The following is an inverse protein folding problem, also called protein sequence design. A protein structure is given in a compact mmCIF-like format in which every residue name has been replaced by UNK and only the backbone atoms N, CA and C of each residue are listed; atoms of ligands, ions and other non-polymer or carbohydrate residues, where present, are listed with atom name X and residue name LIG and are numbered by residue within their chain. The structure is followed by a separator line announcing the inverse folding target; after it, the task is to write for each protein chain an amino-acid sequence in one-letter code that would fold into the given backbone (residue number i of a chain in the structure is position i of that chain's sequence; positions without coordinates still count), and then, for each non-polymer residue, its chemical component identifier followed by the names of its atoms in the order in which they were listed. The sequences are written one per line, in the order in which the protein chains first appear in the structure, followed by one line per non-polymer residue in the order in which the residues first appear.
data_IF_455675496415
#
_entry.id   IF_455675496415
#
_cell.length_a   1.000
_cell.length_b   1.000
_cell.length_c   1.000
_cell.angle_alpha   90.00
_cell.angle_beta   90.00
_cell.angle_gamma   90.00
#
_symmetry.space_group_name_H-M   'P 1'
#
loop_
_entity.id
_entity.type
_entity.pdbx_description
1 polymer ?
#
# COMPACT_ATOMS: atom_id res chain seq x y z
N UNK A 1 21.23 -16.41 12.35
CA UNK A 1 20.41 -16.06 10.68
C UNK A 1 18.99 -15.60 11.85
N UNK A 2 18.85 -13.92 12.56
CA UNK A 2 17.77 -13.44 13.27
C UNK A 2 16.37 -13.56 12.45
N UNK A 3 15.50 -14.29 12.63
CA UNK A 3 14.44 -14.29 12.28
C UNK A 3 13.77 -12.97 12.64
N UNK A 4 13.92 -11.75 11.49
CA UNK A 4 13.08 -10.66 11.36
C UNK A 4 12.04 -10.76 11.32
N UNK A 5 11.80 -11.32 12.34
CA UNK A 5 9.88 -11.64 12.20
C UNK A 5 9.30 -9.86 12.84
N UNK A 6 8.67 -9.17 12.11
CA UNK A 6 7.90 -7.70 11.95
C UNK A 6 7.35 -8.06 13.63
N UNK A 7 7.26 -7.02 14.55
CA UNK A 7 6.82 -7.15 15.48
C UNK A 7 5.23 -7.01 15.41
N UNK A 8 4.57 -7.44 16.52
CA UNK A 8 3.25 -7.75 16.14
C UNK A 8 2.24 -6.47 16.32
N UNK A 9 2.98 -5.47 16.69
CA UNK A 9 2.13 -3.82 16.33
C UNK A 9 2.44 -3.46 15.06
N UNK A 10 3.64 -4.02 14.60
CA UNK A 10 4.11 -3.45 12.91
C UNK A 10 2.77 -4.11 12.21
N UNK A 11 2.62 -5.83 12.74
CA UNK A 11 1.44 -6.58 11.50
C UNK A 11 0.24 -6.06 12.16
N UNK A 12 -0.41 -5.94 12.97
CA UNK A 12 -1.43 -5.24 13.23
C UNK A 12 -1.80 -4.00 12.68
N UNK A 13 -1.10 -2.83 12.20
CA UNK A 13 -0.94 -1.99 12.25
C UNK A 13 -0.66 -2.21 10.56
N UNK A 14 -0.45 -2.58 9.69
CA UNK A 14 0.07 -3.22 8.63
C UNK A 14 -1.73 -3.59 8.13
N UNK A 15 -2.38 -4.65 8.96
CA UNK A 15 -3.52 -5.19 8.99
C UNK A 15 -5.08 -4.36 8.32
N UNK A 16 -4.59 -3.12 9.69
CA UNK A 16 -5.95 -2.19 9.84
C UNK A 16 -6.22 -1.06 8.49
N UNK A 17 -4.57 -1.02 8.17
CA UNK A 17 -4.37 -0.30 7.06
C UNK A 17 -4.73 -0.99 5.87
N UNK A 18 -4.54 -2.52 5.56
CA UNK A 18 -5.22 -3.15 4.60
C UNK A 18 -6.55 -3.38 4.31
N UNK A 19 -7.02 -3.92 5.28
CA UNK A 19 -8.15 -3.75 6.01
C UNK A 19 -9.39 -2.52 5.46
N UNK A 20 -8.37 -1.16 5.71
CA UNK A 20 -9.68 0.06 5.70
C UNK A 20 -9.48 0.33 3.94
N UNK A 21 -8.67 -0.22 3.68
CA UNK A 21 -8.05 0.01 1.94
C UNK A 21 -8.88 -1.04 1.02
N UNK A 22 -9.35 -1.86 1.50
CA UNK A 22 -10.09 -3.32 0.81
C UNK A 22 -11.20 -2.68 -0.04
N UNK A 23 -12.37 -1.84 0.54
CA UNK A 23 -12.81 -0.98 -0.46
C UNK A 23 -12.78 -0.60 -1.51
N UNK A 24 -11.56 -0.15 -1.97
CA UNK A 24 -10.81 0.50 -3.32
C UNK A 24 -10.30 -0.94 -4.36
N UNK A 25 -10.64 -2.02 -3.93
CA UNK A 25 -10.31 -3.24 -4.73
C UNK A 25 -10.96 -3.46 -5.64
N UNK A 26 -11.25 -3.16 -6.97
CA UNK A 26 -11.92 -3.38 -8.04
C UNK A 26 -12.01 -1.79 -8.85
N UNK A 27 -11.74 -1.14 -8.00
CA UNK A 27 -12.01 0.41 -8.80
C UNK A 27 -10.48 0.42 -9.44
N UNK A 28 -10.71 1.69 -10.77
CA UNK A 28 -9.40 1.61 -11.65
C UNK A 28 -8.20 2.99 -10.57
N UNK A 29 -7.03 2.36 -10.96
CA UNK A 29 -6.17 3.25 -10.63
C UNK A 29 -5.92 4.71 -10.71
N UNK A 30 -5.95 6.00 -9.97
CA UNK A 30 -5.90 6.85 -10.71
C UNK A 30 -4.79 7.88 -9.59
N UNK A 31 -4.28 9.07 -10.22
CA UNK A 31 -3.50 9.47 -9.07
C UNK A 31 -4.42 10.50 -7.64
N UNK A 32 -5.56 10.72 -7.86
CA UNK A 32 -6.54 11.11 -6.63
C UNK A 32 -6.99 9.82 -5.52
N UNK A 33 -6.55 8.50 -6.26
CA UNK A 33 -6.60 7.15 -5.65
C UNK A 33 -5.35 7.15 -4.59
N UNK A 34 -4.81 7.63 -4.95
CA UNK A 34 -3.15 7.46 -4.67
C UNK A 34 -2.99 8.23 -3.14
N UNK A 35 -3.38 9.73 -3.37
CA UNK A 35 -4.17 10.54 -2.35
C UNK A 35 -4.69 10.08 -1.34
N UNK A 36 -5.93 9.40 -2.02
CA UNK A 36 -6.90 8.53 -0.58
C UNK A 36 -6.39 7.60 -0.02
N UNK A 37 -5.53 6.91 -0.56
CA UNK A 37 -4.76 5.46 0.13
C UNK A 37 -3.10 6.56 0.88
N UNK A 38 -2.83 7.56 0.70
CA UNK A 38 -2.01 8.43 1.73
C UNK A 38 -2.82 8.52 2.99
N UNK A 39 -3.94 8.85 2.75
CA UNK A 39 -4.86 9.75 3.75
C UNK A 39 -5.56 8.74 4.66
N UNK A 40 -6.28 7.81 3.82
CA UNK A 40 -6.48 6.50 5.15
C UNK A 40 -5.78 5.45 5.10
N UNK A 41 -4.24 5.48 4.83
CA UNK A 41 -3.43 4.51 5.68
C UNK A 41 -2.66 5.56 6.46
N UNK A 42 -2.23 6.93 6.90
CA UNK A 42 -1.50 7.90 7.29
C UNK A 42 -0.11 7.85 6.76
N UNK A 43 -0.33 7.38 5.70
CA UNK A 43 1.09 7.66 4.90
C UNK A 43 1.18 8.79 4.48
N UNK A 44 2.72 9.72 4.39
CA UNK A 44 3.34 10.55 3.51
C UNK A 44 3.08 9.75 1.98
N UNK A 45 2.65 10.55 1.29
CA UNK A 45 2.24 10.30 -0.45
C UNK A 45 3.37 9.58 -1.29
N UNK A 46 4.48 10.26 -0.72
CA UNK A 46 5.83 9.90 -1.45
C UNK A 46 6.06 8.40 -0.86
N UNK A 47 5.23 7.88 -0.19
CA UNK A 47 5.80 6.37 0.61
C UNK A 47 4.52 5.76 0.12
N UNK A 48 3.45 6.12 -0.74
CA UNK A 48 2.69 5.10 -1.50
C UNK A 48 2.95 5.18 -2.99
N UNK A 49 2.96 3.47 -3.17
CA UNK A 49 3.77 3.77 -4.41
C UNK A 49 2.76 2.80 -5.26
N UNK A 50 2.30 3.96 -6.66
CA UNK A 50 1.52 3.15 -7.53
C UNK A 50 2.20 2.72 -8.78
N UNK A 51 1.69 1.49 -9.90
CA UNK A 51 2.48 1.20 -10.76
C UNK A 51 3.10 1.56 -11.47
N UNK A 52 2.70 3.00 -11.56
CA UNK A 52 4.19 3.55 -12.63
C UNK A 52 5.23 4.28 -11.38
N UNK A 53 4.86 4.52 -10.59
CA UNK A 53 6.16 4.94 -9.87
C UNK A 53 7.44 3.77 -9.39
N UNK A 54 8.58 4.70 -8.83
CA UNK A 54 9.62 4.04 -8.97
C UNK A 54 9.68 3.81 -7.32
N UNK A 55 10.13 2.17 -7.01
CA UNK A 55 10.15 2.02 -5.92
C UNK A 55 11.38 2.79 -5.02
N UNK A 56 11.61 3.10 -3.74
CA UNK A 56 12.58 3.30 -2.75
C UNK A 56 12.87 2.33 -2.07
N UNK A 57 13.94 1.65 -1.60
CA UNK A 57 14.86 1.37 -0.40
C UNK A 57 14.11 1.32 1.45
N UNK A 58 12.92 1.87 1.05
CA UNK A 58 12.21 2.89 2.11
C UNK A 58 10.58 1.86 2.56
N UNK A 59 10.33 1.85 3.66
CA UNK A 59 9.13 1.55 4.17
C UNK A 59 7.80 1.60 3.26
N UNK A 60 7.61 1.62 2.37
CA UNK A 60 6.61 2.00 1.37
C UNK A 60 5.29 1.02 1.57
N UNK A 61 3.79 1.92 0.47
CA UNK A 61 2.65 0.94 0.84
C UNK A 61 2.72 0.76 -0.39
N UNK A 62 2.26 -0.43 -1.35
CA UNK A 62 2.50 -0.77 -2.91
C UNK A 62 0.51 -0.87 -3.23
N UNK A 63 0.22 0.10 -4.26
CA UNK A 63 -0.67 -0.20 -4.86
C UNK A 63 -0.46 -0.78 -6.06
N UNK A 64 -1.21 -2.34 -5.76
CA UNK A 64 -1.22 -3.83 -7.03
C UNK A 64 -2.24 -3.40 -7.57
N UNK A 65 -1.90 -3.41 -9.36
CA UNK A 65 -2.90 -3.42 -10.38
C UNK A 65 -2.72 -4.50 -11.38
N UNK A 66 -3.57 -4.52 -12.03
CA UNK A 66 -3.70 -5.42 -13.51
C UNK A 66 -3.26 -4.62 -14.52
N UNK A 67 -3.28 -4.78 -15.88
CA UNK A 67 -2.58 -4.62 -16.96
C UNK A 67 -4.06 -3.53 -17.09
N UNK A 68 -4.95 -3.97 -16.54
CA UNK A 68 -6.30 -2.66 -16.93
C UNK A 68 -6.08 -1.40 -16.16
N UNK A 69 -5.19 -1.67 -15.08
CA UNK A 69 -5.43 -0.39 -14.11
C UNK A 69 -6.20 -0.43 -12.93
N UNK A 70 -6.54 -1.69 -13.14
CA UNK A 70 -7.72 -2.49 -11.64
C UNK A 70 -6.85 -2.55 -10.70
N UNK A 71 -6.78 -1.78 -9.40
CA UNK A 71 -6.61 -2.28 -8.10
C UNK A 71 -6.50 -3.19 -7.78
N UNK A 72 -6.40 -4.39 -7.53
CA UNK A 72 -6.37 -5.63 -7.48
C UNK A 72 -5.90 -6.06 -5.66
N UNK A 73 -5.16 -5.44 -5.34
CA UNK A 73 -4.65 -5.20 -3.88
C UNK A 73 -3.65 -3.95 -3.06
N UNK A 74 -3.25 -4.25 -1.92
CA UNK A 74 -2.40 -3.64 -1.43
C UNK A 74 -1.29 -4.43 -0.62
N UNK A 75 0.20 -3.87 -0.56
CA UNK A 75 1.47 -4.44 -0.05
C UNK A 75 2.09 -3.27 0.60
N UNK A 76 3.08 -4.32 1.74
CA UNK A 76 4.18 -3.50 2.36
C UNK A 76 5.62 -3.88 1.85
N UNK A 77 6.42 -3.31 1.57
CA UNK A 77 7.90 -3.79 1.92
C UNK A 77 8.13 -4.40 3.07
N UNK A 78 8.92 -5.41 2.73
CA UNK A 78 9.60 -6.44 4.24
C UNK A 78 11.01 -5.55 4.84
#
# INVERSE_FOLDING_TARGET
MQNLQKDASTLAREKEILDALQHLVGTEYSTGVKDTVAAVSHFEIDNVIGPDDAAAMTYQLYIHTDEGRMITGFGFTQ
#
